data_IF_229592357262
#
_entry.id   IF_229592357262
#
_cell.length_a   1.000
_cell.length_b   1.000
_cell.length_c   1.000
_cell.angle_alpha   90.00
_cell.angle_beta   90.00
_cell.angle_gamma   90.00
#
_symmetry.space_group_name_H-M   'P 1'
#
loop_
_entity.id
_entity.type
_entity.pdbx_description
1 polymer ?
#
# COMPACT_ATOMS: atom_id res chain seq x y z
N UNK A 1 -24.96 -17.69 -12.51
CA UNK A 1 -24.70 -16.25 -12.14
C UNK A 1 -23.63 -16.34 -12.31
N UNK A 2 -22.67 -14.97 -12.51
CA UNK A 2 -21.17 -15.35 -11.97
C UNK A 2 -21.09 -14.41 -10.98
N UNK A 3 -20.14 -14.71 -10.20
CA UNK A 3 -19.87 -14.30 -8.59
C UNK A 3 -19.63 -12.40 -9.55
N UNK A 4 -19.82 -11.46 -8.66
CA UNK A 4 -19.90 -9.96 -8.19
C UNK A 4 -18.09 -9.90 -8.62
N UNK A 5 -18.05 -9.06 -9.34
CA UNK A 5 -16.16 -9.09 -9.29
C UNK A 5 -16.35 -7.30 -7.57
N UNK A 6 -15.62 -7.78 -7.02
CA UNK A 6 -14.58 -6.72 -6.17
C UNK A 6 -13.61 -6.54 -5.84
N UNK A 7 -13.58 -5.13 -6.20
CA UNK A 7 -12.48 -4.23 -5.92
C UNK A 7 -12.03 -3.16 -5.03
N UNK A 8 -11.03 -3.36 -4.44
CA UNK A 8 -10.84 -2.61 -3.34
C UNK A 8 -9.52 -1.14 -3.66
N UNK A 9 -10.02 -0.36 -3.51
CA UNK A 9 -8.90 0.84 -3.54
C UNK A 9 -8.74 1.85 -2.09
N UNK A 10 -6.91 1.77 -1.99
CA UNK A 10 -6.67 2.39 -1.20
C UNK A 10 -5.45 3.53 -1.60
N UNK A 11 -5.01 4.25 -0.72
CA UNK A 11 -4.21 5.44 -1.01
C UNK A 11 -3.19 5.65 0.16
N UNK A 12 -2.73 7.07 -0.24
CA UNK A 12 -1.67 7.71 0.48
C UNK A 12 -1.20 6.85 1.51
N UNK A 13 0.02 5.83 1.28
CA UNK A 13 0.26 5.42 2.18
C UNK A 13 1.56 5.88 2.99
N UNK A 14 2.14 6.94 2.04
CA UNK A 14 3.10 7.33 2.62
C UNK A 14 4.61 7.20 2.91
N UNK A 15 5.40 5.40 2.41
CA UNK A 15 5.83 4.94 3.17
C UNK A 15 7.33 5.04 3.23
N UNK A 16 7.95 5.44 4.36
CA UNK A 16 8.74 5.99 4.66
C UNK A 16 10.36 5.13 4.54
N UNK A 17 11.54 5.30 4.75
CA UNK A 17 12.70 4.40 5.15
C UNK A 17 12.48 3.62 6.17
N UNK A 18 13.41 2.60 6.85
CA UNK A 18 13.38 1.95 7.83
C UNK A 18 14.10 2.52 8.92
N UNK A 19 12.93 2.32 9.93
CA UNK A 19 13.38 3.12 10.95
C UNK A 19 13.58 4.87 11.40
N UNK A 20 13.08 5.64 10.16
CA UNK A 20 12.24 6.87 10.22
C UNK A 20 10.72 6.49 10.46
N UNK A 21 10.73 8.21 11.17
CA UNK A 21 9.57 8.07 11.51
C UNK A 21 8.89 9.73 10.83
N UNK A 22 7.59 9.49 10.72
CA UNK A 22 6.71 10.09 10.08
C UNK A 22 6.56 11.53 10.32
N UNK A 23 6.80 12.88 10.02
CA UNK A 23 7.20 13.90 10.95
C UNK A 23 7.16 13.82 12.05
N UNK A 24 8.37 13.33 12.64
CA UNK A 24 8.89 12.85 14.08
C UNK A 24 7.80 12.64 15.33
N UNK A 25 6.38 11.83 14.70
CA UNK A 25 5.71 11.34 15.20
C UNK A 25 5.84 9.61 15.42
N UNK A 26 6.76 9.08 16.52
CA UNK A 26 7.37 7.75 16.52
C UNK A 26 6.16 6.83 16.42
N UNK A 27 5.05 7.13 16.94
CA UNK A 27 3.64 6.33 16.23
C UNK A 27 3.09 6.26 15.00
N UNK A 28 4.06 6.87 14.00
CA UNK A 28 3.73 6.76 12.89
C UNK A 28 4.90 5.70 11.84
N UNK A 29 4.51 4.15 12.28
CA UNK A 29 4.52 3.36 11.85
C UNK A 29 4.47 3.22 10.40
N UNK A 30 4.16 3.79 9.28
CA UNK A 30 3.57 3.49 7.89
C UNK A 30 3.32 2.47 7.32
N UNK A 31 4.46 1.73 6.86
CA UNK A 31 4.71 0.48 6.88
C UNK A 31 4.08 -0.74 7.63
N UNK A 32 4.23 -0.34 9.04
CA UNK A 32 3.30 -1.40 10.13
C UNK A 32 1.84 -1.46 9.65
N UNK A 33 1.52 -0.04 9.37
CA UNK A 33 -0.16 0.24 8.98
C UNK A 33 -0.48 -0.31 7.45
N UNK A 34 0.39 -0.58 6.34
CA UNK A 34 -0.04 -0.79 5.25
C UNK A 34 0.04 -2.23 5.54
N UNK A 35 1.15 -3.38 6.41
CA UNK A 35 0.74 -4.85 6.22
C UNK A 35 -0.68 -4.92 6.77
N UNK A 36 -0.81 -4.43 8.11
CA UNK A 36 -2.73 -4.47 8.86
C UNK A 36 -3.45 -4.47 7.92
N UNK A 37 -3.40 -3.62 6.70
CA UNK A 37 -4.32 -3.44 6.07
C UNK A 37 -4.07 -4.35 4.29
N UNK A 38 -3.20 -4.66 4.27
CA UNK A 38 -3.18 -5.66 3.22
C UNK A 38 -3.61 -7.01 3.96
N UNK A 39 -3.15 -7.42 5.09
CA UNK A 39 -4.07 -8.66 6.03
C UNK A 39 -5.18 -8.39 5.93
N UNK A 40 -6.12 -7.57 5.97
CA UNK A 40 -7.68 -7.06 6.30
C UNK A 40 -8.32 -7.72 4.85
N UNK A 41 -7.33 -6.53 3.58
CA UNK A 41 -7.75 -6.80 2.32
C UNK A 41 -8.04 -8.41 1.93
N UNK A 42 -6.83 -9.45 2.44
CA UNK A 42 -6.94 -10.55 2.07
C UNK A 42 -7.83 -11.22 2.69
N UNK A 43 -8.40 -11.11 3.83
CA UNK A 43 -9.68 -11.63 4.15
C UNK A 43 -11.38 -11.07 3.08
N UNK A 44 -11.00 -10.46 2.49
CA UNK A 44 -12.19 -9.91 1.49
C UNK A 44 -12.05 -10.40 0.33
N UNK A 45 -11.11 -11.01 -0.19
CA UNK A 45 -10.52 -12.12 -1.49
C UNK A 45 -11.23 -10.87 -2.99
N UNK A 46 -10.55 -9.83 -2.83
CA UNK A 46 -10.68 -8.99 -3.79
C UNK A 46 -10.00 -9.13 -4.97
N UNK A 47 -10.92 -9.45 -6.24
CA UNK A 47 -9.96 -9.87 -7.53
C UNK A 47 -9.26 -8.26 -7.67
N UNK A 48 -9.21 -7.30 -7.44
CA UNK A 48 -8.23 -6.20 -7.68
C UNK A 48 -8.22 -5.43 -6.57
N UNK A 49 -7.11 -5.10 -6.40
CA UNK A 49 -6.60 -3.77 -5.61
C UNK A 49 -5.82 -2.86 -6.09
N UNK A 50 -6.50 -1.40 -6.13
CA UNK A 50 -6.12 -0.29 -6.83
C UNK A 50 -5.43 0.59 -5.63
N UNK A 51 -3.92 1.01 -5.85
CA UNK A 51 -3.62 2.17 -4.98
C UNK A 51 -3.72 3.88 -6.04
N UNK A 52 -3.59 4.54 -5.61
CA UNK A 52 -4.11 6.00 -6.33
C UNK A 52 -2.69 7.02 -6.14
N UNK A 53 -2.10 7.14 -5.59
CA UNK A 53 -1.17 7.72 -5.41
C UNK A 53 -0.42 7.87 -4.04
N UNK A 54 0.57 8.60 -3.97
CA UNK A 54 1.36 8.63 -2.67
C UNK A 54 1.71 7.68 -1.89
N UNK A 55 2.08 6.74 -2.60
CA UNK A 55 2.92 5.67 -2.18
C UNK A 55 3.84 6.06 -1.58
N UNK A 56 4.77 6.96 -1.10
CA UNK A 56 6.07 7.07 -0.69
C UNK A 56 5.99 8.53 -0.33
N UNK A 57 6.44 8.71 0.61
CA UNK A 57 6.70 9.66 1.13
C UNK A 57 7.19 11.15 0.71
N UNK A 58 8.14 10.76 -0.16
CA UNK A 58 9.73 11.83 -0.29
C UNK A 58 9.97 11.42 -1.77
N UNK A 59 9.31 10.36 -3.00
CA UNK A 59 9.95 9.74 -4.12
C UNK A 59 11.26 9.15 -3.82
N UNK A 60 11.94 8.53 -2.79
CA UNK A 60 13.12 7.99 -2.42
C UNK A 60 13.15 6.83 -2.88
N UNK A 61 14.35 5.87 -3.21
CA UNK A 61 14.61 4.63 -3.91
C UNK A 61 14.05 3.48 -2.52
N UNK A 62 14.76 3.93 -1.80
CA UNK A 62 14.72 3.05 -0.66
C UNK A 62 13.09 3.05 0.20
N UNK A 63 12.51 3.98 0.15
CA UNK A 63 10.48 3.99 0.24
C UNK A 63 10.17 3.30 -0.27
N UNK A 64 10.22 3.23 -1.68
CA UNK A 64 9.86 2.28 -3.30
C UNK A 64 10.16 0.90 -2.65
N UNK A 65 11.39 0.41 -2.79
CA UNK A 65 11.42 -0.43 -2.66
C UNK A 65 11.14 -1.44 -1.26
N UNK A 66 11.05 -0.56 -0.07
CA UNK A 66 10.40 -1.25 0.68
C UNK A 66 9.05 -1.60 0.64
N UNK A 67 8.03 -0.46 0.43
CA UNK A 67 6.69 -0.56 -0.26
C UNK A 67 6.17 -1.58 -1.45
N UNK A 68 7.42 -1.83 -2.09
CA UNK A 68 7.06 -3.29 -2.79
C UNK A 68 7.35 -4.39 -2.27
N UNK A 69 8.35 -4.35 -1.28
CA UNK A 69 8.79 -5.42 -0.35
C UNK A 69 7.18 -6.07 0.37
N UNK A 70 6.41 -4.68 1.10
CA UNK A 70 5.14 -5.05 1.49
C UNK A 70 4.30 -5.67 0.93
N UNK A 71 4.25 -5.14 -0.18
CA UNK A 71 2.40 -5.03 -1.14
C UNK A 71 3.07 -6.75 -1.66
N UNK A 72 4.01 -7.26 -1.73
CA UNK A 72 4.42 -8.94 -2.12
C UNK A 72 3.29 -9.38 -1.62
N UNK A 73 2.62 -9.30 -0.48
CA UNK A 73 1.97 -9.93 0.30
C UNK A 73 0.76 -9.94 -0.02
N UNK A 74 0.03 -9.24 -0.93
CA UNK A 74 -1.66 -8.85 -1.52
C UNK A 74 -1.69 -10.77 -2.37
N UNK A 75 -2.95 -11.46 -2.00
CA UNK A 75 -3.01 -12.18 -2.87
C UNK A 75 -3.91 -12.15 -3.65
N UNK A 76 -4.09 -11.20 -4.49
CA UNK A 76 -5.07 -10.94 -5.83
C UNK A 76 -3.80 -9.64 -6.59
N UNK A 77 -4.39 -8.78 -7.63
CA UNK A 77 -3.14 -8.21 -8.82
C UNK A 77 -3.45 -6.93 -7.98
N UNK A 78 -2.54 -6.26 -7.49
CA UNK A 78 -2.22 -5.06 -7.72
C UNK A 78 -2.07 -3.92 -9.00
N UNK A 79 -2.82 -2.93 -8.69
CA UNK A 79 -2.74 -2.08 -10.25
C UNK A 79 -2.06 -0.47 -9.37
N UNK A 80 -1.05 0.03 -9.69
CA UNK A 80 -0.84 1.36 -9.21
C UNK A 80 -1.31 2.44 -10.37
N UNK A 81 -1.92 3.61 -10.17
CA UNK A 81 -2.54 4.60 -10.84
C UNK A 81 -1.04 5.52 -10.59
N UNK A 82 -0.13 5.26 -11.20
CA UNK A 82 0.74 6.10 -11.33
C UNK A 82 0.12 7.62 -12.02
N UNK A 83 -0.33 8.39 -11.61
CA UNK A 83 -0.79 9.60 -11.98
C UNK A 83 0.81 10.53 -11.45
N UNK A 84 1.28 10.36 -12.32
CA UNK A 84 3.09 11.38 -12.29
C UNK A 84 2.44 12.98 -12.55
N UNK A 85 3.00 13.58 -11.20
CA UNK A 85 2.36 14.96 -11.18
C UNK A 85 3.97 15.74 -10.67
#
# INVERSE_FOLDING_TARGET
MSNPIRIVQITDTHIIPRGESWHDNKLTDTAGRLEKVIASINTLKPDLVIHTGDIVDRGDIESYEYHKGITKSFNSSLLFDLRES
#
